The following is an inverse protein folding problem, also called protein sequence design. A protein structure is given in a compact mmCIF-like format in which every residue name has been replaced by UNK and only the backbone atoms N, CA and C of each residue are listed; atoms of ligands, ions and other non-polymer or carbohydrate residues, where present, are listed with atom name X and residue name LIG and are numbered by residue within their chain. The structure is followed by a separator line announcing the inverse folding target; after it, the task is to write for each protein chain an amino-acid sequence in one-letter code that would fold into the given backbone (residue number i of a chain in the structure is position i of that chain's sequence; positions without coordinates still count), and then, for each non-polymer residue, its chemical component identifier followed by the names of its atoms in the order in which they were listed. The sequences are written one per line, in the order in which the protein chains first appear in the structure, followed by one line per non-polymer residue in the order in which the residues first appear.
data_IF_760848904524
#
_entry.id   IF_760848904524
#
_cell.length_a   1.000
_cell.length_b   1.000
_cell.length_c   1.000
_cell.angle_alpha   90.00
_cell.angle_beta   90.00
_cell.angle_gamma   90.00
#
_symmetry.space_group_name_H-M   'P 1'
#
loop_
_entity.id
_entity.type
_entity.pdbx_description
1 polymer ?
#
# COMPACT_ATOMS: atom_id res chain seq x y z
N UNK A 1 0.94 26.98 -10.24
CA UNK A 1 1.16 25.59 -11.60
C UNK A 1 2.61 25.81 -11.92
N UNK A 2 3.31 24.66 -12.06
CA UNK A 2 4.49 24.37 -12.60
C UNK A 2 4.74 24.76 -14.26
N UNK A 3 5.63 24.51 -15.04
CA UNK A 3 5.43 24.81 -16.16
C UNK A 3 6.88 24.29 -16.59
N UNK A 4 6.53 22.91 -16.33
CA UNK A 4 7.31 22.07 -16.96
C UNK A 4 6.81 20.42 -17.58
N UNK A 5 7.49 19.93 -18.10
CA UNK A 5 7.25 18.39 -18.26
C UNK A 5 7.99 17.90 -17.45
N UNK A 6 7.93 17.29 -16.50
CA UNK A 6 8.17 16.29 -15.24
C UNK A 6 8.20 14.80 -15.95
N UNK A 7 9.46 14.30 -15.44
CA UNK A 7 10.18 12.98 -15.85
C UNK A 7 10.26 12.14 -14.50
N UNK A 8 9.44 10.96 -14.65
CA UNK A 8 10.07 9.75 -13.81
C UNK A 8 10.92 9.14 -14.37
N UNK A 9 12.05 9.15 -13.43
CA UNK A 9 13.45 8.00 -14.24
C UNK A 9 12.89 6.51 -13.97
N UNK A 10 13.49 5.86 -14.88
CA UNK A 10 13.60 4.21 -15.10
C UNK A 10 13.92 3.65 -14.28
N UNK A 11 12.74 2.75 -13.10
CA UNK A 11 13.27 2.42 -12.34
C UNK A 11 13.46 1.25 -12.51
N UNK A 12 14.42 0.78 -11.44
CA UNK A 12 14.97 -0.56 -11.53
C UNK A 12 14.37 -1.77 -10.55
N UNK A 13 14.42 -3.00 -10.79
CA UNK A 13 13.90 -3.73 -9.11
C UNK A 13 15.09 -3.42 -8.56
N UNK A 14 14.03 -3.26 -7.07
CA UNK A 14 14.67 -3.63 -5.79
C UNK A 14 15.67 -4.50 -5.30
N UNK A 15 17.24 -4.60 -5.14
CA UNK A 15 17.44 -6.21 -5.18
C UNK A 15 17.13 -7.30 -3.75
N UNK A 16 17.26 -8.21 -4.27
CA UNK A 16 17.00 -8.85 -2.91
C UNK A 16 17.93 -9.10 -1.90
N UNK A 17 17.76 -8.81 -0.83
CA UNK A 17 18.79 -9.21 0.09
C UNK A 17 18.44 -10.33 0.77
N UNK A 18 19.76 -10.91 1.14
CA UNK A 18 20.31 -12.87 1.21
C UNK A 18 20.35 -12.77 2.50
N UNK A 19 19.79 -11.87 3.49
CA UNK A 19 20.21 -12.54 4.96
C UNK A 19 21.13 -13.36 5.95
N UNK A 20 22.02 -13.63 5.07
CA UNK A 20 23.38 -14.37 5.22
C UNK A 20 23.13 -14.29 6.80
N UNK A 21 24.44 -15.68 7.35
CA UNK A 21 24.31 -15.86 8.82
C UNK A 21 25.47 -14.45 9.12
N UNK A 22 24.90 -13.44 10.28
CA UNK A 22 26.06 -12.18 10.51
C UNK A 22 25.66 -11.06 9.83
N UNK A 23 24.86 -11.34 8.78
CA UNK A 23 24.88 -10.11 8.21
C UNK A 23 23.86 -8.62 9.20
N UNK A 24 24.19 -7.70 8.90
CA UNK A 24 23.02 -6.51 9.84
C UNK A 24 21.31 -6.81 9.48
N UNK A 25 20.84 -6.92 8.16
CA UNK A 25 19.92 -7.09 7.76
C UNK A 25 18.94 -8.45 8.83
N UNK A 26 20.17 -9.32 8.75
CA UNK A 26 19.22 -10.65 9.52
C UNK A 26 19.40 -10.13 11.11
N UNK A 27 20.12 -9.33 11.57
CA UNK A 27 20.33 -8.96 13.45
C UNK A 27 18.98 -8.31 13.50
N UNK A 28 18.84 -7.36 12.36
CA UNK A 28 17.74 -6.11 12.82
C UNK A 28 16.24 -6.98 12.35
N UNK A 29 16.36 -7.95 11.29
CA UNK A 29 15.09 -8.61 11.25
C UNK A 29 14.20 -9.26 12.24
N UNK A 30 15.95 -10.29 13.44
CA UNK A 30 15.50 -10.67 14.26
C UNK A 30 15.23 -10.19 15.71
N UNK A 31 15.59 -9.07 15.58
CA UNK A 31 15.18 -8.08 16.66
C UNK A 31 13.67 -7.56 16.71
N UNK A 32 13.42 -7.01 15.31
CA UNK A 32 11.92 -6.93 14.69
C UNK A 32 11.05 -7.94 14.72
N UNK A 33 11.20 -9.31 14.34
CA UNK A 33 10.65 -10.25 14.80
C UNK A 33 10.03 -10.41 16.35
N UNK A 34 11.33 -10.42 17.34
CA UNK A 34 11.35 -10.68 18.47
C UNK A 34 10.41 -9.49 18.97
N UNK A 35 10.45 -7.98 19.22
CA UNK A 35 9.74 -7.01 19.06
C UNK A 35 8.43 -7.26 18.89
N UNK A 36 7.92 -7.88 17.66
CA UNK A 36 6.60 -7.68 17.34
C UNK A 36 6.01 -8.51 17.79
N UNK A 37 6.54 -9.89 17.76
CA UNK A 37 6.01 -10.95 18.32
C UNK A 37 5.62 -10.93 20.08
N UNK A 38 6.49 -9.93 20.73
CA UNK A 38 5.91 -9.42 21.94
C UNK A 38 5.01 -8.27 22.40
N UNK A 39 4.46 -8.06 21.05
CA UNK A 39 3.28 -7.06 21.39
C UNK A 39 2.10 -7.89 20.64
N UNK A 40 1.02 -7.98 21.03
CA UNK A 40 -0.16 -7.72 20.25
C UNK A 40 -0.23 -6.55 20.26
N UNK A 41 -1.63 -6.24 19.18
CA UNK A 41 -2.16 -5.19 18.63
C UNK A 41 -3.72 -5.14 18.38
N UNK A 42 -4.26 -3.51 18.71
CA UNK A 42 -6.08 -3.66 18.37
C UNK A 42 -5.78 -3.22 16.95
N UNK A 43 -6.11 -3.53 15.97
CA UNK A 43 -6.08 -3.53 14.41
C UNK A 43 -7.57 -2.71 14.16
N UNK A 44 -7.50 -1.43 14.13
CA UNK A 44 -8.93 -0.87 13.58
C UNK A 44 -9.22 -0.60 12.63
N UNK A 45 -10.95 -0.82 12.44
CA UNK A 45 -11.07 -0.16 10.81
C UNK A 45 -10.60 1.62 10.43
N UNK A 46 -10.11 1.65 9.26
CA UNK A 46 -9.32 2.90 9.54
C UNK A 46 -10.39 3.82 8.26
N UNK A 47 -11.03 4.85 8.38
CA UNK A 47 -11.95 5.63 7.40
C UNK A 47 -12.07 7.13 7.84
N UNK A 48 -11.81 7.49 6.65
CA UNK A 48 -11.24 8.98 6.12
C UNK A 48 -10.09 9.22 7.50
N UNK A 49 -9.17 8.35 7.55
CA UNK A 49 -8.34 8.61 8.55
C UNK A 49 -8.64 8.43 10.03
N UNK A 50 -9.62 8.22 10.29
CA UNK A 50 -10.21 7.76 11.80
C UNK A 50 -9.79 6.37 11.92
N UNK A 51 -9.93 6.21 13.14
CA UNK A 51 -9.76 4.80 14.09
C UNK A 51 -11.46 4.44 14.35
N UNK A 52 -11.85 3.50 13.87
CA UNK A 52 -13.33 3.02 14.07
C UNK A 52 -13.28 1.69 14.74
N UNK A 53 -13.66 1.68 16.13
CA UNK A 53 -13.23 0.21 16.90
C UNK A 53 -14.93 -0.34 17.31
N UNK A 54 -15.20 -1.67 16.78
CA UNK A 54 -16.62 -1.65 16.11
C UNK A 54 -16.93 -2.93 17.27
N UNK A 55 -15.92 -3.18 17.76
CA UNK A 55 -16.51 -3.92 19.75
C UNK A 55 -16.53 -5.72 18.61
N UNK A 56 -16.86 -5.96 17.41
CA UNK A 56 -17.18 -7.03 16.96
C UNK A 56 -15.49 -7.57 16.49
N UNK A 57 -14.61 -7.91 17.11
CA UNK A 57 -13.10 -8.70 16.80
C UNK A 57 -13.17 -9.92 16.57
N UNK A 58 -11.97 -9.96 15.92
CA UNK A 58 -11.62 -11.74 15.60
C UNK A 58 -9.88 -11.24 15.78
N UNK A 59 -9.43 -12.39 16.05
CA UNK A 59 -8.31 -12.97 16.43
C UNK A 59 -7.36 -12.88 15.08
N UNK A 60 -5.93 -12.43 15.28
CA UNK A 60 -4.45 -12.41 14.42
C UNK A 60 -3.56 -13.36 15.23
N UNK A 61 -3.38 -15.01 14.84
CA UNK A 61 -2.31 -15.38 15.19
C UNK A 61 -1.72 -15.84 14.22
N UNK A 62 -0.29 -16.46 14.62
CA UNK A 62 0.65 -16.76 13.74
C UNK A 62 0.22 -18.60 13.36
N UNK A 63 0.39 -18.28 11.76
CA UNK A 63 -0.06 -19.93 11.16
C UNK A 63 0.81 -20.91 11.52
N UNK A 64 2.27 -20.80 12.06
CA UNK A 64 3.39 -21.32 11.73
C UNK A 64 3.21 -22.03 13.60
N UNK A 65 2.28 -21.27 14.57
CA UNK A 65 2.50 -21.39 16.16
C UNK A 65 0.93 -20.40 16.27
N UNK A 66 0.06 -21.38 16.25
CA UNK A 66 -1.50 -20.43 16.98
C UNK A 66 -1.22 -20.61 18.34
N UNK A 67 -0.82 -21.04 18.81
CA UNK A 67 -0.72 -20.00 20.38
C UNK A 67 0.25 -18.23 20.31
N UNK A 68 0.92 -17.91 19.44
CA UNK A 68 1.34 -16.53 18.97
C UNK A 68 0.18 -15.73 18.45
N UNK A 69 -0.19 -15.32 19.77
CA UNK A 69 -1.24 -14.09 19.18
C UNK A 69 -1.03 -12.62 18.96
N UNK A 70 -1.05 -12.29 17.96
CA UNK A 70 -0.42 -10.78 17.58
C UNK A 70 -1.52 -10.12 17.47
N UNK A 71 -2.98 -10.25 17.91
CA UNK A 71 -3.42 -9.42 18.40
C UNK A 71 -5.00 -9.84 17.87
N UNK A 72 -6.02 -8.60 17.66
CA UNK A 72 -7.03 -8.54 17.77
C UNK A 72 -7.98 -7.37 16.31
N UNK A 73 -8.35 -7.82 15.63
CA UNK A 73 -8.94 -6.88 14.42
C UNK A 73 -10.52 -6.72 14.34
N UNK A 74 -11.11 -5.04 14.07
CA UNK A 74 -12.40 -4.86 14.46
C UNK A 74 -13.06 -5.23 12.54
N UNK A 75 -14.09 -6.31 12.69
CA UNK A 75 -14.63 -6.39 11.87
C UNK A 75 -15.97 -5.22 11.03
N UNK A 76 -15.62 -4.79 10.16
CA UNK A 76 -16.73 -3.57 9.47
C UNK A 76 -18.09 -4.70 9.27
N UNK A 77 -19.44 -4.15 9.31
CA UNK A 77 -20.40 -4.26 9.20
C UNK A 77 -20.86 -3.22 7.76
N UNK A 78 -22.52 -3.07 7.49
CA UNK A 78 -23.19 -2.54 6.91
C UNK A 78 -22.80 -0.92 6.97
N UNK A 79 -22.86 -0.70 8.39
CA UNK A 79 -22.77 0.58 8.48
C UNK A 79 -21.17 1.56 8.40
N UNK A 80 -20.51 0.80 8.54
CA UNK A 80 -19.22 1.05 8.56
C UNK A 80 -18.22 0.95 7.13
N UNK A 81 -18.91 0.10 6.26
CA UNK A 81 -19.15 -0.04 4.73
C UNK A 81 -19.41 1.42 4.02
N UNK A 82 -20.62 1.79 4.36
CA UNK A 82 -21.60 2.90 3.74
C UNK A 82 -20.59 4.52 3.95
N UNK A 83 -20.44 4.61 5.73
CA UNK A 83 -19.16 5.04 5.96
C UNK A 83 -18.26 5.55 5.46
N UNK A 84 -16.93 4.51 4.95
CA UNK A 84 -16.04 4.21 4.34
C UNK A 84 -16.21 4.50 2.74
N UNK A 85 -17.62 4.37 2.03
CA UNK A 85 -17.82 5.26 1.18
C UNK A 85 -18.00 6.56 0.88
N UNK A 86 -18.83 6.81 1.84
CA UNK A 86 -18.58 8.45 1.94
C UNK A 86 -17.71 8.94 1.92
N UNK A 87 -16.48 8.68 3.15
CA UNK A 87 -15.50 9.48 3.20
C UNK A 87 -14.13 9.12 1.92
N UNK A 88 -14.73 8.15 1.19
CA UNK A 88 -13.96 7.61 0.00
C UNK A 88 -14.02 9.29 -1.22
N UNK A 89 -15.81 9.01 -1.18
CA UNK A 89 -16.09 9.84 -2.46
C UNK A 89 -16.10 11.50 -1.71
N UNK A 90 -15.80 11.80 -0.37
CA UNK A 90 -15.57 12.97 0.44
C UNK A 90 -13.95 13.16 -0.07
N UNK A 91 -12.92 12.31 -0.32
CA UNK A 91 -11.75 12.94 -0.30
C UNK A 91 -11.48 12.52 -2.14
N UNK A 92 -12.31 12.64 -2.94
CA UNK A 92 -12.71 11.88 -4.59
C UNK A 92 -11.77 13.27 -5.38
N UNK A 93 -12.76 14.37 -4.82
CA UNK A 93 -12.55 15.48 -5.47
C UNK A 93 -11.11 16.00 -5.67
N UNK A 94 -10.72 16.43 -4.10
CA UNK A 94 -9.32 16.91 -3.63
C UNK A 94 -8.06 16.36 -4.48
N UNK A 95 -8.40 14.73 -4.13
CA UNK A 95 -7.13 13.55 -4.32
C UNK A 95 -7.51 13.60 -6.25
N UNK A 96 -8.39 13.78 -6.95
CA UNK A 96 -8.22 13.67 -8.52
C UNK A 96 -7.50 15.22 -9.16
N UNK A 97 -8.05 16.21 -8.20
CA UNK A 97 -7.70 17.25 -8.36
C UNK A 97 -5.87 17.76 -8.51
N UNK A 98 -4.93 16.57 -7.09
CA UNK A 98 -3.72 16.76 -7.27
C UNK A 98 -2.83 16.86 -8.19
N UNK A 99 -2.27 17.49 -8.53
CA UNK A 99 -1.68 17.31 -9.88
C UNK A 99 -0.42 15.63 -9.96
N UNK A 100 -0.44 14.96 -11.21
CA UNK A 100 -0.29 13.53 -11.79
C UNK A 100 1.23 13.31 -10.36
N UNK A 101 2.05 14.28 -10.74
CA UNK A 101 3.87 14.48 -9.92
C UNK A 101 3.63 13.99 -8.53
N UNK A 102 2.69 14.78 -7.83
CA UNK A 102 2.56 15.03 -6.47
C UNK A 102 1.73 13.26 -6.00
N UNK A 103 0.59 12.58 -6.74
CA UNK A 103 0.37 11.46 -6.33
C UNK A 103 1.81 10.00 -6.49
N UNK A 104 2.49 10.79 -7.68
CA UNK A 104 3.21 9.74 -7.76
C UNK A 104 4.59 9.98 -6.82
N UNK A 105 4.62 11.16 -6.48
CA UNK A 105 5.88 11.55 -5.09
C UNK A 105 5.55 10.93 -4.14
N UNK A 106 3.89 10.31 -3.60
CA UNK A 106 3.76 9.87 -2.45
C UNK A 106 3.92 8.25 -2.32
N UNK A 107 3.37 7.74 -3.70
CA UNK A 107 4.17 6.16 -4.47
C UNK A 107 5.53 5.89 -4.00
N UNK A 108 6.18 7.29 -4.79
CA UNK A 108 7.78 6.88 -4.34
C UNK A 108 8.12 6.95 -3.10
N UNK A 109 7.48 8.03 -2.15
CA UNK A 109 7.85 7.75 -1.11
C UNK A 109 7.80 6.68 -0.12
N UNK A 110 6.25 6.31 -0.35
CA UNK A 110 6.42 4.59 0.35
C UNK A 110 7.33 3.68 -0.40
N UNK A 111 7.39 3.66 -1.19
CA UNK A 111 8.90 2.85 -1.84
C UNK A 111 10.63 2.96 -1.38
N UNK A 112 10.68 4.04 -1.19
CA UNK A 112 11.83 4.10 -0.51
C UNK A 112 11.84 4.41 1.11
N UNK A 113 10.43 4.82 1.63
CA UNK A 113 10.09 4.39 2.92
C UNK A 113 10.68 2.39 3.14
N UNK A 114 10.06 1.97 2.55
CA UNK A 114 9.82 0.55 2.04
C UNK A 114 11.19 -0.16 1.98
N UNK A 115 12.08 1.03 1.27
CA UNK A 115 13.79 0.36 0.88
C UNK A 115 14.58 0.50 2.22
N UNK A 116 14.28 1.19 2.98
CA UNK A 116 15.10 1.54 3.94
C UNK A 116 14.06 1.13 5.30
N UNK A 117 13.79 2.35 6.72
CA UNK A 117 13.22 1.58 7.96
C UNK A 117 11.99 1.03 7.90
N UNK A 118 11.42 0.55 6.97
CA UNK A 118 9.88 0.17 6.69
C UNK A 118 10.36 -1.26 6.34
N UNK A 119 11.43 -1.99 5.79
CA UNK A 119 11.85 -2.93 5.39
C UNK A 119 11.52 -4.50 6.51
N UNK A 120 12.46 -4.07 7.70
CA UNK A 120 12.41 -5.20 8.59
C UNK A 120 11.29 -5.22 8.93
N UNK A 121 10.03 -4.09 9.02
CA UNK A 121 9.14 -4.74 10.04
C UNK A 121 8.02 -4.86 9.10
N UNK A 122 8.04 -4.34 7.75
CA UNK A 122 6.76 -5.25 6.88
C UNK A 122 7.41 -7.06 6.66
N UNK A 123 8.75 -6.87 6.32
CA UNK A 123 9.30 -8.35 6.55
C UNK A 123 8.57 -9.18 7.58
N UNK A 124 8.88 -8.64 8.59
CA UNK A 124 8.62 -9.61 10.00
C UNK A 124 6.88 -9.47 9.66
N UNK A 125 6.50 -8.21 9.72
CA UNK A 125 4.53 -8.77 9.85
C UNK A 125 4.10 -9.66 8.83
N UNK A 126 4.96 -9.74 8.03
CA UNK A 126 4.42 -11.09 7.25
C UNK A 126 4.60 -12.42 7.37
N UNK A 127 5.53 -12.33 7.62
CA UNK A 127 6.81 -13.67 8.01
C UNK A 127 5.35 -14.11 9.61
N UNK A 128 5.39 -13.12 10.21
CA UNK A 128 4.11 -13.56 11.27
C UNK A 128 2.73 -14.25 10.94
N UNK A 129 2.57 -12.68 10.57
CA UNK A 129 0.91 -12.88 9.70
C UNK A 129 0.65 -13.95 8.92
N UNK A 130 1.68 -14.08 8.08
CA UNK A 130 1.45 -15.10 6.85
C UNK A 130 2.58 -16.73 6.86
N UNK A 131 3.07 -16.59 7.71
CA UNK A 131 4.35 -18.01 7.77
C UNK A 131 4.80 -18.04 6.87
N UNK A 132 5.56 -16.66 5.95
CA UNK A 132 6.33 -16.41 5.14
C UNK A 132 7.75 -17.10 5.72
N UNK A 133 8.79 -17.70 5.06
CA UNK A 133 10.40 -17.24 5.45
C UNK A 133 10.88 -16.27 5.18
N UNK A 134 11.76 -15.90 5.46
CA UNK A 134 12.25 -14.66 5.14
C UNK A 134 12.61 -14.03 3.80
N UNK A 135 12.90 -15.18 2.72
CA UNK A 135 13.08 -15.62 1.65
C UNK A 135 11.46 -14.74 0.61
N UNK A 136 10.59 -15.54 1.20
CA UNK A 136 9.64 -15.20 1.04
C UNK A 136 9.20 -14.33 1.56
N UNK A 137 9.16 -13.60 2.49
CA UNK A 137 8.20 -12.26 2.76
C UNK A 137 9.46 -11.13 1.65
N UNK A 138 10.49 -11.15 1.93
CA UNK A 138 12.00 -10.23 1.33
C UNK A 138 11.38 -9.84 -0.17
N UNK A 139 11.12 -10.97 -0.85
CA UNK A 139 10.97 -11.19 -2.40
C UNK A 139 9.18 -10.26 -2.40
N UNK A 140 8.50 -10.59 -1.72
CA UNK A 140 7.02 -10.14 -1.53
C UNK A 140 6.77 -8.60 -0.96
N UNK A 141 7.03 -8.85 0.05
CA UNK A 141 6.45 -7.38 1.12
C UNK A 141 7.27 -6.21 0.95
N UNK A 142 8.96 -6.86 0.74
CA UNK A 142 9.86 -5.91 0.23
C UNK A 142 10.10 -5.46 -1.13
N UNK A 143 10.09 -6.67 -2.02
CA UNK A 143 10.99 -5.80 -3.48
C UNK A 143 10.10 -5.81 -4.85
N UNK A 144 8.93 -6.80 -4.69
CA UNK A 144 7.41 -6.81 -5.16
C UNK A 144 7.11 -5.51 -5.05
N UNK A 145 6.94 -5.24 -3.34
CA UNK A 145 5.72 -4.48 -3.65
C UNK A 145 6.34 -2.38 -4.07
N UNK A 146 7.88 -2.89 -3.50
CA UNK A 146 8.68 -1.17 -3.83
C UNK A 146 8.30 -1.27 -5.17
N UNK A 147 8.56 -2.59 -5.93
CA UNK A 147 8.54 -2.47 -7.56
C UNK A 147 7.59 -2.01 -7.85
N UNK A 148 6.38 -2.45 -7.49
CA UNK A 148 5.08 -2.25 -7.95
C UNK A 148 4.45 -0.50 -7.63
N UNK A 149 5.08 0.34 -6.97
CA UNK A 149 5.04 1.22 -6.73
C UNK A 149 6.04 2.37 -7.42
N UNK A 150 6.81 1.92 -7.91
CA UNK A 150 8.15 2.59 -8.61
C UNK A 150 7.30 2.32 -9.98
N UNK A 151 7.73 1.25 -10.71
CA UNK A 151 7.49 0.73 -11.76
C UNK A 151 5.66 1.48 -12.18
N UNK A 152 4.75 1.15 -11.26
CA UNK A 152 3.40 2.19 -11.53
C UNK A 152 3.36 3.38 -12.02
N UNK A 153 4.21 4.47 -11.03
CA UNK A 153 4.66 5.66 -10.75
C UNK A 153 5.08 5.46 -12.74
N UNK A 154 5.98 5.17 -12.68
CA UNK A 154 6.68 5.24 -14.05
C UNK A 154 5.75 5.21 -15.47
N UNK A 155 4.71 3.11 -15.04
CA UNK A 155 4.19 3.10 -16.00
C UNK A 155 2.97 4.15 -16.48
N UNK A 156 2.39 4.82 -15.13
CA UNK A 156 1.51 5.72 -14.98
C UNK A 156 1.75 6.92 -15.99
N UNK A 157 2.97 7.59 -16.24
CA UNK A 157 3.87 8.75 -17.36
C UNK A 157 4.33 8.19 -18.55
N UNK A 158 4.17 7.25 -18.43
CA UNK A 158 4.30 6.59 -20.08
C UNK A 158 2.97 6.61 -20.53
N UNK A 159 1.30 5.76 -20.06
CA UNK A 159 0.42 6.38 -20.48
C UNK A 159 0.41 7.85 -20.68
N UNK A 160 0.22 8.67 -19.79
CA UNK A 160 -0.05 9.69 -19.93
C UNK A 160 0.55 10.73 -21.26
N UNK A 161 2.28 9.90 -21.73
CA UNK A 161 2.78 10.37 -22.20
C UNK A 161 2.13 10.24 -23.94
N UNK A 162 1.11 9.21 -23.84
CA UNK A 162 0.70 8.92 -25.37
C UNK A 162 -0.06 10.14 -25.54
N UNK A 163 0.00 10.41 -27.22
CA UNK A 163 -0.79 11.78 -27.11
C UNK A 163 -1.19 11.63 -29.04
N UNK A 164 -2.75 12.21 -29.53
CA UNK A 164 -2.59 12.14 -30.67
C UNK A 164 -1.72 13.03 -31.29
N UNK A 165 -2.15 12.28 -33.05
CA UNK A 165 -1.36 13.48 -34.13
C UNK A 165 -2.14 14.53 -34.27
N UNK A 166 -1.90 15.67 -34.60
CA UNK A 166 -2.34 16.88 -34.71
C UNK A 166 -2.14 17.21 -36.16
N UNK A 167 -3.75 17.38 -36.86
CA UNK A 167 -3.46 17.58 -38.11
C UNK A 167 -3.36 19.12 -38.32
N UNK A 168 -3.70 19.53 -39.55
CA UNK A 168 -3.15 21.06 -40.40
C UNK A 168 -5.04 21.96 -39.22
N UNK A 169 -4.38 23.13 -38.73
CA UNK A 169 -5.60 23.67 -37.96
C UNK A 169 -6.18 23.52 -37.00
N UNK A 170 -5.61 22.25 -36.21
CA UNK A 170 -6.21 21.60 -34.93
C UNK A 170 -5.16 20.51 -34.14
N UNK A 171 -5.71 21.13 -32.78
CA UNK A 171 -4.36 20.41 -31.74
C UNK A 171 -5.23 19.36 -30.82
N UNK A 172 -5.07 18.47 -31.15
CA UNK A 172 -5.49 17.41 -30.78
C UNK A 172 -4.61 16.59 -29.20
N UNK A 173 -5.44 16.49 -28.00
CA UNK A 173 -4.96 15.71 -26.70
C UNK A 173 -5.94 14.90 -25.93
N UNK A 174 -5.23 14.32 -25.36
CA UNK A 174 -6.02 12.64 -24.57
C UNK A 174 -5.77 13.43 -23.29
N UNK A 175 -6.76 13.30 -22.41
CA UNK A 175 -6.95 13.47 -21.15
C UNK A 175 -6.89 12.10 -19.98
N UNK A 176 -6.28 11.74 -19.50
CA UNK A 176 -6.66 10.36 -18.58
C UNK A 176 -7.39 10.57 -17.67
N UNK A 177 -8.50 10.60 -17.63
CA UNK A 177 -9.74 11.15 -16.55
C UNK A 177 -8.87 10.08 -15.15
N UNK A 178 -9.67 10.12 -13.89
CA UNK A 178 -10.09 9.28 -12.90
C UNK A 178 -11.44 8.40 -13.31
N UNK A 179 -11.69 7.40 -12.66
CA UNK A 179 -13.10 6.90 -12.75
C UNK A 179 -14.07 7.74 -11.97
N UNK A 180 -15.28 7.80 -12.01
CA UNK A 180 -16.36 8.39 -11.31
C UNK A 180 -17.00 7.30 -10.57
N UNK A 181 -16.69 7.79 -9.15
CA UNK A 181 -17.37 6.67 -7.61
C UNK A 181 -15.90 6.38 -6.96
N UNK A 182 -16.18 5.29 -6.70
CA UNK A 182 -14.83 4.34 -5.81
C UNK A 182 -14.43 3.03 -6.19
N UNK A 183 -13.23 2.65 -6.18
CA UNK A 183 -12.55 1.19 -6.05
C UNK A 183 -13.15 0.34 -5.07
N UNK A 184 -13.31 -1.09 -5.34
CA UNK A 184 -13.52 -1.36 -4.29
C UNK A 184 -12.45 -2.91 -4.49
N UNK A 185 -11.07 -2.61 -3.43
CA UNK A 185 -10.08 -3.71 -3.37
C UNK A 185 -10.20 -4.77 -1.96
N UNK A 186 -10.51 -6.00 -3.27
CA UNK A 186 -10.36 -7.09 -2.27
C UNK A 186 -9.18 -7.66 -2.50
N UNK A 187 -8.03 -8.20 -1.37
CA UNK A 187 -6.94 -8.83 -1.43
C UNK A 187 -7.03 -10.14 -0.84
N UNK A 188 -6.16 -10.85 -1.96
CA UNK A 188 -5.53 -12.42 -0.78
C UNK A 188 -5.11 -12.61 0.04
N UNK A 189 -4.43 -13.46 0.30
CA UNK A 189 -3.77 -13.47 1.62
C UNK A 189 -2.02 -13.71 1.20
N UNK A 190 -1.81 -14.17 0.27
CA UNK A 190 -0.97 -15.16 -0.46
C UNK A 190 0.35 -14.04 -0.88
N UNK A 191 0.03 -12.93 -0.73
CA UNK A 191 0.75 -11.68 -1.23
C UNK A 191 0.51 -10.37 -0.65
N UNK A 192 1.64 -9.44 0.45
CA UNK A 192 1.42 -8.66 0.84
C UNK A 192 2.25 -7.01 -0.25
N UNK A 193 2.09 -7.73 -1.11
CA UNK A 193 2.76 -6.78 -2.41
C UNK A 193 1.41 -6.78 -3.28
N UNK A 194 0.18 -7.67 -3.56
CA UNK A 194 -0.41 -7.97 -4.46
C UNK A 194 -1.64 -7.23 -3.70
N UNK A 195 -1.32 -7.08 -2.22
CA UNK A 195 -2.51 -6.63 -1.28
C UNK A 195 -2.64 -5.13 -1.03
N UNK A 196 -1.59 -4.86 -1.24
CA UNK A 196 -1.47 -3.23 -1.07
C UNK A 196 -1.61 -2.36 -2.10
N UNK A 197 -0.87 -3.23 -3.89
CA UNK A 197 -1.05 -2.70 -5.05
C UNK A 197 -2.60 -2.81 -5.34
N UNK A 198 -3.24 -3.50 -5.21
CA UNK A 198 -4.73 -3.29 -5.46
C UNK A 198 -5.47 -1.98 -5.37
N UNK A 199 -5.29 -1.43 -4.02
CA UNK A 199 -5.54 -0.10 -4.12
C UNK A 199 -5.19 0.88 -4.41
N UNK A 200 -3.69 0.53 -4.37
CA UNK A 200 -2.74 1.94 -4.65
C UNK A 200 -2.36 2.01 -5.94
N UNK A 201 -2.79 1.07 -7.15
CA UNK A 201 -2.56 1.01 -8.19
C UNK A 201 -4.14 2.04 -8.80
N UNK A 202 -5.02 2.11 -8.22
CA UNK A 202 -6.09 3.07 -8.87
C UNK A 202 -5.94 4.24 -8.37
N UNK A 203 -5.43 4.10 -7.09
CA UNK A 203 -5.08 5.43 -6.07
C UNK A 203 -3.80 6.62 -6.94
N UNK A 204 -3.18 5.64 -7.49
CA UNK A 204 -2.03 6.68 -8.48
C UNK A 204 -2.52 7.76 -9.17
N UNK A 205 -3.62 6.87 -10.08
CA UNK A 205 -3.96 7.58 -10.97
C UNK A 205 -5.58 8.41 -10.76
N UNK A 206 -5.58 8.60 -9.49
CA UNK A 206 -6.47 9.84 -9.06
C UNK A 206 -7.84 9.44 -8.62
N UNK A 207 -7.79 8.02 -8.32
CA UNK A 207 -8.98 7.10 -7.61
C UNK A 207 -9.28 7.04 -6.62
N UNK A 208 -10.45 6.71 -5.28
CA UNK A 208 -10.48 6.50 -4.17
C UNK A 208 -11.11 5.13 -4.35
N UNK A 209 -10.04 4.52 -2.94
CA UNK A 209 -10.21 3.06 -2.22
C UNK A 209 -10.96 2.46 -1.59
N UNK A 210 -11.52 1.66 -1.37
CA UNK A 210 -12.31 0.97 0.07
C UNK A 210 -10.96 -0.41 0.28
N UNK A 211 -10.47 -0.80 0.90
CA UNK A 211 -9.49 -1.76 0.84
C UNK A 211 -10.14 -2.80 1.94
N UNK A 212 -10.67 -3.50 1.41
CA UNK A 212 -10.61 -5.03 2.27
C UNK A 212 -9.82 -6.29 1.97
N UNK A 213 -9.13 -6.14 2.70
CA UNK A 213 -8.14 -7.14 3.19
C UNK A 213 -8.46 -8.53 3.70
N UNK A 214 -7.74 -9.94 3.35
CA UNK A 214 -8.05 -11.05 3.62
C UNK A 214 -7.85 -11.46 4.94
N UNK A 215 -8.84 -11.51 5.81
CA UNK A 215 -8.46 -11.65 7.37
C UNK A 215 -7.53 -12.65 8.15
N UNK A 216 -6.43 -13.45 7.43
CA UNK A 216 -5.43 -13.37 7.63
C UNK A 216 -4.38 -12.79 7.02
N UNK A 217 -4.39 -11.67 7.02
CA UNK A 217 -3.30 -10.49 6.47
C UNK A 217 -3.60 -8.77 6.96
N UNK A 218 -4.49 -9.05 8.30
CA UNK A 218 -4.99 -7.97 8.50
C UNK A 218 -3.86 -6.75 9.32
N UNK A 219 -2.76 -7.94 9.84
CA UNK A 219 -1.60 -8.10 10.59
C UNK A 219 -0.63 -7.22 9.79
N UNK A 220 -0.29 -7.49 8.11
CA UNK A 220 0.66 -7.17 7.72
C UNK A 220 -0.08 -5.73 6.38
N UNK A 221 -0.97 -5.93 6.22
CA UNK A 221 -1.46 -4.58 5.53
C UNK A 221 -2.05 -3.47 6.61
N UNK A 222 -2.04 -3.64 7.67
CA UNK A 222 -2.31 -2.88 8.93
C UNK A 222 -0.82 -1.68 8.69
N UNK A 223 0.04 -2.77 8.85
CA UNK A 223 1.60 -1.64 8.38
C UNK A 223 1.60 -1.31 7.41
N UNK A 224 1.39 -1.65 6.20
CA UNK A 224 1.20 -1.29 5.38
C UNK A 224 0.66 0.10 5.20
N UNK A 225 -0.75 -0.04 5.78
CA UNK A 225 -1.41 1.47 5.64
C UNK A 225 -0.89 2.33 6.24
N UNK A 226 0.01 2.18 7.22
CA UNK A 226 0.22 2.65 8.61
C UNK A 226 2.14 2.83 7.55
N UNK A 227 2.72 2.92 6.78
CA UNK A 227 3.50 3.15 5.93
C UNK A 227 2.96 4.28 4.73
N UNK A 228 1.81 3.67 4.04
CA UNK A 228 1.01 4.90 3.20
C UNK A 228 1.08 6.42 4.21
N UNK A 229 0.61 6.25 5.33
CA UNK A 229 0.10 7.66 5.99
C UNK A 229 1.16 8.18 6.01
N UNK A 230 2.52 7.90 6.71
CA UNK A 230 3.60 8.10 6.80
C UNK A 230 4.49 8.81 5.53
N UNK A 231 4.06 7.92 4.48
CA UNK A 231 4.38 8.77 3.17
C UNK A 231 3.66 9.87 2.66
N UNK A 232 2.53 10.27 3.10
CA UNK A 232 1.77 11.07 3.32
C UNK A 232 0.04 10.70 2.34
N UNK A 233 0.09 9.83 2.48
CA UNK A 233 -1.20 9.36 1.20
C UNK A 233 -2.32 10.12 2.16
N UNK A 234 -3.53 11.30 1.27
CA UNK A 234 -4.11 11.73 2.35
C UNK A 234 -5.51 10.97 2.81
N UNK A 235 -6.21 11.22 4.12
CA UNK A 235 -6.99 10.74 4.33
C UNK A 235 -8.41 10.72 3.44
N UNK A 236 -8.80 8.93 3.50
CA UNK A 236 -9.92 8.93 2.73
C UNK A 236 -9.76 8.67 1.41
N UNK A 237 -8.71 8.54 0.97
CA UNK A 237 -7.91 7.93 -0.35
C UNK A 237 -7.71 6.63 -0.34
#
# INVERSE_FOLDING_TARGET
MSNAFFKIPEPVNDPVRSYEPGSPDRALLKETLARMQAQEIEVPLIIGGQEIRTGNTAEMRAPHDHDIRLGVYHKAGEKEVKLAIEAALDARSDWAAMPWEHRASIMLRAADLLTGRWRPILNAATMLGQSKTVYQAEIDSACELIDFWRFNAYYMAQIMAEQPISGAGTWNRVEYRPLEGFVFAVSPFNFTSIAANLPTAPALVGNVCIWKPASSTVYSNYYVYQLLREAGLPDGV
#
